data_IF_848625284770
#
_entry.id   IF_848625284770
#
_cell.length_a   1.000
_cell.length_b   1.000
_cell.length_c   1.000
_cell.angle_alpha   90.00
_cell.angle_beta   90.00
_cell.angle_gamma   90.00
#
_symmetry.space_group_name_H-M   'P 1'
#
loop_
_entity.id
_entity.type
_entity.pdbx_description
1 polymer ?
#
# COMPACT_ATOMS: atom_id res chain seq x y z
N UNK A 1 -1.56 -11.68 -4.55
CA UNK A 1 -2.44 -11.14 -3.31
C UNK A 1 -3.99 -10.38 -4.09
N UNK A 2 -5.04 -11.29 -3.13
CA UNK A 2 -6.80 -11.13 -3.69
C UNK A 2 -6.65 -9.63 -2.34
N UNK A 3 -7.09 -9.12 -2.96
CA UNK A 3 -7.67 -7.88 -1.60
C UNK A 3 -9.04 -7.56 -1.88
N UNK A 4 -10.03 -7.66 -0.81
CA UNK A 4 -11.31 -7.38 -0.12
C UNK A 4 -11.73 -6.29 -1.41
N UNK A 5 -12.80 -6.31 -1.66
CA UNK A 5 -13.66 -4.90 -1.87
C UNK A 5 -13.25 -3.53 -1.10
N UNK A 6 -13.25 -3.37 -0.51
CA UNK A 6 -12.92 -2.19 0.43
C UNK A 6 -11.34 -1.97 0.75
N UNK A 7 -10.55 -2.78 0.30
CA UNK A 7 -9.40 -2.40 0.02
C UNK A 7 -8.97 -1.89 -1.22
N UNK A 8 -9.39 -2.29 -1.93
CA UNK A 8 -9.68 -1.53 -3.67
C UNK A 8 -10.34 -0.52 -3.56
N UNK A 9 -11.30 -0.24 -3.20
CA UNK A 9 -11.75 1.27 -2.85
C UNK A 9 -10.89 1.82 -2.30
N UNK A 10 -10.69 1.73 -1.46
CA UNK A 10 -9.42 2.27 -0.49
C UNK A 10 -8.35 3.00 -1.23
N UNK A 11 -7.61 1.95 -1.95
CA UNK A 11 -6.49 2.14 -2.89
C UNK A 11 -6.58 3.14 -3.96
N UNK A 12 -8.30 2.73 -4.51
CA UNK A 12 -8.36 3.60 -5.84
C UNK A 12 -8.31 4.87 -5.33
N UNK A 13 -9.60 5.48 -4.49
CA UNK A 13 -9.39 6.66 -3.32
C UNK A 13 -8.19 7.26 -3.09
N UNK A 14 -7.16 6.70 -3.05
CA UNK A 14 -5.63 7.17 -2.13
C UNK A 14 -4.96 7.46 -3.80
N UNK A 15 -5.15 6.95 -4.80
CA UNK A 15 -4.05 6.67 -6.26
C UNK A 15 -5.12 7.95 -6.97
N UNK A 16 -6.36 8.39 -6.79
CA UNK A 16 -7.12 9.46 -7.11
C UNK A 16 -6.56 10.43 -6.91
N UNK A 17 -6.54 10.67 -5.49
CA UNK A 17 -5.99 12.03 -4.83
C UNK A 17 -4.24 12.12 -5.38
N UNK A 18 -3.72 10.93 -4.99
CA UNK A 18 -2.82 11.20 -5.91
C UNK A 18 -2.06 11.67 -7.22
N UNK A 19 -2.79 11.60 -7.98
CA UNK A 19 -3.30 12.02 -9.93
C UNK A 19 -3.69 13.14 -9.65
N UNK A 20 -4.53 13.98 -8.61
CA UNK A 20 -4.79 15.30 -8.36
C UNK A 20 -4.00 16.14 -7.80
N UNK A 21 -2.43 15.22 -8.08
CA UNK A 21 -1.58 16.18 -7.34
C UNK A 21 -1.28 16.12 -5.78
N UNK A 22 -2.01 15.77 -5.17
CA UNK A 22 -1.60 15.76 -3.45
C UNK A 22 -0.97 15.06 -3.19
N UNK A 23 0.15 15.88 -2.69
CA UNK A 23 1.23 15.02 -1.83
C UNK A 23 1.49 14.41 -0.40
N UNK A 24 0.29 14.99 0.33
CA UNK A 24 0.59 14.13 1.92
C UNK A 24 -0.95 13.58 1.83
N UNK A 25 -1.37 12.47 2.14
CA UNK A 25 -2.39 11.33 2.12
C UNK A 25 -2.35 10.35 3.19
N UNK A 26 -3.33 10.27 3.90
CA UNK A 26 -3.48 9.89 5.32
C UNK A 26 -4.60 8.82 4.93
N UNK A 27 -4.32 7.21 4.96
CA UNK A 27 -4.98 6.26 4.65
C UNK A 27 -5.65 5.40 6.52
N UNK A 28 -6.43 6.27 7.01
CA UNK A 28 -7.25 6.32 8.34
C UNK A 28 -8.09 4.31 7.86
N UNK A 29 -7.87 3.96 8.76
CA UNK A 29 -8.36 2.07 8.87
C UNK A 29 -7.89 1.45 10.01
N UNK A 30 -9.26 0.93 10.69
CA UNK A 30 -8.88 0.11 12.28
C UNK A 30 -7.80 -1.23 11.76
N UNK A 31 -7.25 -1.77 13.17
CA UNK A 31 -6.48 -2.96 13.17
C UNK A 31 -7.32 -3.91 13.10
N UNK A 32 -6.34 -5.18 12.27
CA UNK A 32 -6.76 -5.75 11.59
C UNK A 32 -7.45 -5.94 10.17
N UNK A 33 -7.69 -4.70 9.81
CA UNK A 33 -8.38 -4.31 8.32
C UNK A 33 -7.56 -4.57 7.36
N UNK A 34 -6.24 -4.85 7.36
CA UNK A 34 -4.92 -4.99 6.47
C UNK A 34 -4.24 -3.74 5.98
N UNK A 35 -4.33 -2.94 6.60
CA UNK A 35 -3.20 -1.61 6.37
C UNK A 35 -2.47 -1.91 5.45
N UNK A 36 -1.46 -2.88 6.69
CA UNK A 36 0.16 -3.88 5.52
C UNK A 36 -0.37 -4.14 4.31
N UNK A 37 -1.49 -5.01 3.90
CA UNK A 37 -1.84 -5.54 2.40
C UNK A 37 -2.37 -4.20 1.58
N UNK A 38 -2.38 -3.32 1.95
CA UNK A 38 -2.81 -2.17 1.27
C UNK A 38 -1.80 -1.20 0.82
N UNK A 39 -1.15 -0.99 1.72
CA UNK A 39 0.09 -0.20 1.25
C UNK A 39 1.33 -0.69 0.67
N UNK A 40 1.45 -2.17 1.02
CA UNK A 40 2.42 -3.15 -0.12
C UNK A 40 1.98 -3.57 -1.30
N UNK A 41 0.55 -3.40 -1.89
CA UNK A 41 -0.51 -3.44 -3.10
C UNK A 41 0.43 -2.24 -3.46
N UNK A 42 -0.15 -1.05 -2.90
CA UNK A 42 0.47 0.14 -3.39
C UNK A 42 1.79 0.63 -3.82
N UNK A 43 2.43 -0.05 -2.87
CA UNK A 43 3.83 -0.11 -3.34
C UNK A 43 4.11 -1.07 -4.45
N UNK A 44 3.81 -2.44 -4.79
CA UNK A 44 3.91 -3.25 -5.81
C UNK A 44 3.63 -2.39 -6.87
N UNK A 45 2.34 -1.95 -7.50
CA UNK A 45 2.34 -1.29 -7.96
C UNK A 45 2.82 0.10 -8.98
N UNK A 46 3.91 0.16 -7.74
CA UNK A 46 4.47 2.09 -8.06
C UNK A 46 5.89 1.13 -9.02
N UNK A 47 6.21 -0.40 -7.94
CA UNK A 47 7.59 -0.39 -7.92
C UNK A 47 7.32 -1.47 -9.96
N UNK A 48 6.56 -1.68 -9.90
CA UNK A 48 5.39 -2.46 -11.05
C UNK A 48 5.83 -1.37 -12.61
N UNK A 49 5.74 -0.23 -12.27
CA UNK A 49 5.98 1.17 -13.30
C UNK A 49 7.24 1.50 -13.25
N UNK A 50 8.44 1.28 -12.37
CA UNK A 50 9.66 1.32 -12.75
C UNK A 50 9.93 2.83 -11.25
N UNK A 51 8.99 2.62 -10.41
CA UNK A 51 9.32 3.91 -9.30
C UNK A 51 9.96 3.35 -7.82
N UNK A 52 10.52 4.49 -7.66
CA UNK A 52 10.99 3.68 -5.74
C UNK A 52 10.29 4.28 -5.38
N UNK A 53 10.25 3.47 -3.70
CA UNK A 53 8.97 3.35 -2.63
C UNK A 53 9.78 2.75 -1.74
N UNK A 54 10.18 4.47 -0.44
CA UNK A 54 9.94 3.90 0.64
C UNK A 54 9.34 3.86 1.68
N UNK A 55 9.31 2.56 2.18
CA UNK A 55 8.29 2.63 3.24
C UNK A 55 9.50 2.20 4.89
N UNK A 56 8.53 3.69 5.51
CA UNK A 56 9.76 3.48 7.11
C UNK A 56 8.63 2.91 7.98
N UNK A 57 9.02 1.99 8.79
CA UNK A 57 8.31 1.06 10.09
C UNK A 57 9.38 0.91 11.09
N UNK A 58 8.76 1.13 12.27
CA UNK A 58 9.55 0.50 13.39
C UNK A 58 9.71 -1.14 13.70
N UNK A 59 8.83 -1.56 12.90
CA UNK A 59 8.76 -3.02 13.27
C UNK A 59 9.47 -4.14 12.33
N UNK A 60 10.40 -4.56 12.56
CA UNK A 60 10.92 -5.98 11.34
C UNK A 60 9.84 -6.94 10.98
N UNK A 61 8.75 -7.07 11.29
CA UNK A 61 7.78 -8.22 10.90
C UNK A 61 7.00 -7.81 9.69
N UNK A 62 6.94 -6.07 9.28
CA UNK A 62 6.61 -5.52 8.28
C UNK A 62 7.54 -5.83 7.06
N UNK A 63 8.66 -6.13 6.86
CA UNK A 63 9.86 -6.25 6.21
C UNK A 63 9.36 -7.76 5.24
N UNK A 64 9.30 -8.90 6.43
CA UNK A 64 8.83 -9.97 5.68
C UNK A 64 7.60 -10.18 5.17
N UNK A 65 6.42 -10.12 5.63
CA UNK A 65 5.23 -9.61 4.84
C UNK A 65 5.38 -8.86 3.45
N UNK A 66 5.86 -7.75 3.55
CA UNK A 66 6.24 -6.71 2.48
C UNK A 66 6.68 -7.77 1.36
N UNK A 67 7.85 -8.22 1.60
CA UNK A 67 8.94 -9.22 0.86
C UNK A 67 8.01 -10.20 0.12
N UNK A 68 7.29 -10.91 1.04
CA UNK A 68 6.55 -11.96 0.05
C UNK A 68 5.50 -11.51 -0.74
N UNK A 69 5.25 -10.64 -0.20
CA UNK A 69 3.88 -9.56 -1.05
C UNK A 69 4.75 -9.02 -2.46
N UNK A 70 5.96 -8.50 -2.56
CA UNK A 70 6.96 -8.34 -3.57
C UNK A 70 7.65 -9.10 -4.86
N UNK A 71 7.90 -9.99 -3.81
CA UNK A 71 8.30 -11.24 -5.04
C UNK A 71 7.44 -12.18 -5.22
N UNK A 72 6.20 -12.21 -5.19
CA UNK A 72 5.04 -12.97 -6.20
C UNK A 72 4.85 -12.08 -7.22
#
# INVERSE_FOLDING_TARGET
>A
MKLRPYQNTAIREMRFHMQEHHRRLILCSPTGSGKTVMFSAMARRSIDKGKKVMILTDRQELMNQTHFALQQ
#
